data_IF_604810053162
#
_entry.id   IF_604810053162
#
_cell.length_a   1.000
_cell.length_b   1.000
_cell.length_c   1.000
_cell.angle_alpha   90.00
_cell.angle_beta   90.00
_cell.angle_gamma   90.00
#
_symmetry.space_group_name_H-M   'P 1'
#
loop_
_entity.id
_entity.type
_entity.pdbx_description
1 polymer ?
#
# COMPACT_ATOMS: atom_id res chain seq x y z
N UNK A 1 50.38 -8.19 -34.35
CA UNK A 1 50.24 -8.00 -32.61
C UNK A 1 49.05 -8.25 -31.95
N UNK A 2 48.47 -9.78 -31.66
CA UNK A 2 47.31 -10.02 -31.43
C UNK A 2 47.05 -9.31 -29.43
N UNK A 3 46.80 -8.70 -29.06
CA UNK A 3 46.61 -8.05 -27.51
C UNK A 3 46.03 -9.53 -27.16
N UNK A 4 46.35 -9.96 -25.82
CA UNK A 4 46.45 -11.58 -25.05
C UNK A 4 44.85 -10.98 -24.87
N UNK A 5 43.93 -12.45 -24.53
CA UNK A 5 42.61 -12.56 -24.82
C UNK A 5 42.42 -12.29 -23.21
N UNK A 6 43.56 -12.63 -22.06
CA UNK A 6 43.11 -12.16 -20.90
C UNK A 6 43.28 -10.89 -20.57
N UNK A 7 43.70 -10.06 -21.32
CA UNK A 7 43.27 -8.38 -21.36
C UNK A 7 41.45 -7.89 -21.77
N UNK A 8 41.16 -8.53 -22.42
CA UNK A 8 39.68 -8.44 -23.24
C UNK A 8 39.03 -8.95 -22.07
N UNK A 9 39.33 -10.18 -21.32
CA UNK A 9 38.24 -10.80 -20.11
C UNK A 9 38.34 -9.60 -19.09
N UNK A 10 39.48 -9.02 -18.61
CA UNK A 10 39.28 -8.21 -17.80
C UNK A 10 38.60 -7.06 -18.25
N UNK A 11 38.91 -6.78 -19.55
CA UNK A 11 38.12 -5.61 -19.57
C UNK A 11 36.79 -5.48 -19.82
N UNK A 12 36.20 -6.57 -20.20
CA UNK A 12 34.85 -7.18 -20.39
C UNK A 12 34.13 -7.13 -18.62
N UNK A 13 34.91 -7.71 -17.53
CA UNK A 13 34.96 -7.68 -15.98
C UNK A 13 34.41 -6.70 -15.40
N UNK A 14 35.25 -5.71 -15.80
CA UNK A 14 35.20 -4.34 -15.78
C UNK A 14 34.55 -3.64 -16.36
N UNK A 15 33.81 -3.68 -17.16
CA UNK A 15 32.53 -3.17 -17.69
C UNK A 15 31.17 -3.25 -17.14
N UNK A 16 31.20 -5.08 -16.87
CA UNK A 16 29.77 -5.54 -16.31
C UNK A 16 30.00 -4.78 -14.73
N UNK A 17 31.42 -4.98 -14.06
CA UNK A 17 30.92 -4.07 -12.79
C UNK A 17 30.70 -2.96 -12.44
N UNK A 18 30.90 -1.85 -13.86
CA UNK A 18 30.60 -0.89 -13.78
C UNK A 18 29.10 -0.46 -14.34
N UNK A 19 28.62 -1.25 -15.19
CA UNK A 19 26.81 -1.40 -15.30
C UNK A 19 26.28 -2.33 -14.14
N UNK A 20 26.59 -3.36 -13.56
CA UNK A 20 25.95 -3.42 -12.22
C UNK A 20 25.99 -2.57 -11.30
N UNK A 21 26.55 -1.43 -11.13
CA UNK A 21 26.76 -0.37 -9.85
C UNK A 21 26.15 0.61 -10.67
N UNK A 22 25.58 0.80 -11.63
CA UNK A 22 24.78 1.95 -12.31
C UNK A 22 23.17 1.22 -12.38
N UNK A 23 22.74 0.60 -12.09
CA UNK A 23 21.99 -0.38 -12.07
C UNK A 23 20.66 0.02 -11.13
N UNK A 24 21.34 0.84 -9.99
CA UNK A 24 20.34 1.42 -8.92
C UNK A 24 20.11 2.83 -8.59
N UNK A 25 18.61 3.12 -9.22
CA UNK A 25 17.60 4.10 -9.62
C UNK A 25 18.04 4.81 -8.57
N UNK A 26 18.41 6.12 -8.75
CA UNK A 26 18.30 7.31 -7.85
C UNK A 26 17.52 6.99 -6.71
N UNK A 27 17.44 6.86 -5.37
CA UNK A 27 16.55 7.21 -4.52
C UNK A 27 15.60 7.80 -4.73
N UNK A 28 14.34 7.37 -5.15
CA UNK A 28 12.97 8.41 -5.20
C UNK A 28 13.00 9.02 -4.13
N UNK A 29 13.00 10.30 -3.91
CA UNK A 29 13.13 11.33 -2.82
C UNK A 29 11.90 12.06 -2.65
N UNK A 30 10.89 12.33 -4.04
CA UNK A 30 9.86 12.63 -4.24
C UNK A 30 8.94 12.12 -4.44
N UNK A 31 7.43 12.27 -4.20
CA UNK A 31 6.36 11.78 -4.32
C UNK A 31 5.31 12.68 -4.34
N UNK A 32 4.38 12.53 -5.31
CA UNK A 32 3.13 13.99 -5.69
C UNK A 32 1.90 12.91 -6.01
N UNK A 33 0.77 13.32 -5.54
CA UNK A 33 -0.45 12.90 -5.98
C UNK A 33 -1.33 13.99 -5.93
N UNK A 34 -2.79 13.72 -6.69
CA UNK A 34 -3.70 14.41 -6.21
C UNK A 34 -5.06 13.66 -5.74
N UNK A 35 -5.23 13.91 -4.36
CA UNK A 35 -5.94 13.30 -3.47
C UNK A 35 -8.08 13.43 -4.13
N UNK A 36 -8.21 14.63 -4.89
CA UNK A 36 -9.13 14.99 -5.48
C UNK A 36 -8.95 15.51 -6.51
N UNK A 37 -10.29 15.62 -7.50
CA UNK A 37 -9.83 16.59 -8.70
C UNK A 37 -10.29 18.22 -8.52
N UNK A 38 -10.06 18.64 -7.24
CA UNK A 38 -10.12 19.87 -6.73
C UNK A 38 -9.45 19.97 -5.61
N UNK A 39 -8.64 21.19 -5.97
CA UNK A 39 -7.52 21.13 -5.11
C UNK A 39 -5.77 21.20 -5.37
N UNK A 40 -5.23 21.67 -4.64
CA UNK A 40 -3.52 21.17 -5.02
C UNK A 40 -2.94 19.90 -4.68
N UNK A 41 -2.00 19.79 -5.50
CA UNK A 41 -1.11 17.98 -5.34
C UNK A 41 -0.53 17.91 -4.10
N UNK A 42 -0.31 17.40 -3.26
CA UNK A 42 0.12 16.69 -2.04
C UNK A 42 1.17 16.21 -2.71
N UNK A 43 2.18 16.91 -2.01
CA UNK A 43 3.75 16.62 -2.42
C UNK A 43 4.17 16.16 -1.03
N UNK A 44 5.15 15.33 -1.10
CA UNK A 44 5.86 14.53 -0.54
C UNK A 44 7.75 14.59 -1.24
N UNK A 45 8.67 15.13 0.07
CA UNK A 45 9.64 14.95 -0.33
C UNK A 45 10.63 14.10 0.88
N UNK A 46 11.36 13.40 0.70
CA UNK A 46 12.27 12.79 1.83
C UNK A 46 13.46 13.64 1.65
N UNK A 47 14.01 14.74 2.76
CA UNK A 47 14.86 15.35 2.95
C UNK A 47 15.76 14.91 4.40
N UNK A 48 17.39 15.40 4.20
CA UNK A 48 18.05 15.00 5.01
C UNK A 48 17.51 15.52 6.27
N UNK A 49 16.77 16.72 6.29
CA UNK A 49 16.07 17.42 7.54
C UNK A 49 14.71 16.28 7.82
N UNK A 50 14.64 15.02 7.09
CA UNK A 50 12.68 14.86 7.82
C UNK A 50 12.15 14.38 5.99
N UNK A 51 11.19 13.99 6.75
CA UNK A 51 9.94 14.03 5.58
C UNK A 51 9.04 15.43 5.49
N UNK A 52 9.45 16.46 3.88
CA UNK A 52 8.99 17.14 4.02
C UNK A 52 7.49 17.07 3.22
N UNK A 53 6.29 17.74 3.73
CA UNK A 53 5.56 17.71 3.11
C UNK A 53 4.33 18.88 2.66
N UNK A 54 3.78 18.88 1.66
CA UNK A 54 2.48 19.86 1.69
C UNK A 54 1.52 19.59 0.69
N UNK A 55 0.11 19.51 1.76
CA UNK A 55 -1.00 19.03 1.91
C UNK A 55 -2.01 20.59 1.94
N UNK A 56 -2.75 20.38 0.82
CA UNK A 56 -4.24 21.79 0.72
C UNK A 56 -3.52 22.93 1.52
N UNK A 57 -2.19 23.59 1.10
CA UNK A 57 -1.97 24.73 1.46
C UNK A 57 -0.85 24.83 2.92
N UNK A 58 -1.05 23.47 3.15
CA UNK A 58 -0.57 23.27 4.70
C UNK A 58 0.65 22.43 4.31
N UNK A 59 2.19 23.01 5.45
CA UNK A 59 3.22 22.29 5.11
C UNK A 59 4.21 21.96 6.20
N UNK A 60 5.12 21.14 6.11
CA UNK A 60 5.79 20.89 7.20
C UNK A 60 7.04 20.08 7.09
N UNK A 61 7.82 19.86 8.09
CA UNK A 61 8.64 19.14 8.13
C UNK A 61 9.04 18.01 9.34
N UNK A 62 9.04 16.19 9.09
CA UNK A 62 8.82 15.54 10.23
C UNK A 62 10.06 15.22 10.60
N UNK A 63 10.37 15.26 11.35
CA UNK A 63 11.77 14.04 11.74
C UNK A 63 11.50 13.30 11.11
N UNK A 64 12.76 12.34 10.68
CA UNK A 64 12.12 10.99 11.05
C UNK A 64 12.19 9.66 12.28
N UNK A 65 12.63 10.60 13.34
CA UNK A 65 12.69 9.80 14.88
C UNK A 65 11.62 10.65 15.13
N UNK A 66 10.74 11.39 14.76
CA UNK A 66 9.20 12.03 15.35
C UNK A 66 8.46 11.53 14.60
N UNK A 67 8.75 10.23 13.87
CA UNK A 67 7.58 9.87 13.50
C UNK A 67 6.85 8.38 14.00
N UNK A 68 5.68 8.22 14.91
CA UNK A 68 5.35 7.76 15.86
C UNK A 68 4.85 6.56 15.37
N UNK A 69 4.22 6.88 14.12
CA UNK A 69 3.64 5.43 13.79
C UNK A 69 3.26 5.35 11.99
N UNK A 70 3.85 4.61 11.31
CA UNK A 70 3.35 4.23 10.14
C UNK A 70 2.22 3.29 10.06
N UNK A 71 0.91 3.31 9.53
CA UNK A 71 0.16 1.87 8.75
C UNK A 71 0.59 2.31 7.45
N UNK A 72 0.44 1.00 6.39
CA UNK A 72 0.43 0.57 5.54
C UNK A 72 -1.53 -0.82 5.35
N UNK A 73 -2.24 0.47 4.29
CA UNK A 73 -3.38 -0.50 4.29
C UNK A 73 -3.88 -0.66 3.06
N UNK A 74 -4.15 -1.78 2.33
CA UNK A 74 -5.14 -2.02 1.16
C UNK A 74 -6.62 -1.50 0.81
N UNK A 75 -7.01 -0.33 0.33
CA UNK A 75 -8.59 0.34 0.53
C UNK A 75 -8.90 0.24 -1.62
N UNK A 76 -9.23 -1.27 -1.81
CA UNK A 76 -10.08 -0.71 -3.29
C UNK A 76 -11.23 -0.02 -3.56
N UNK A 77 -10.62 0.69 -4.96
CA UNK A 77 -11.71 1.99 -5.01
C UNK A 77 -12.61 1.28 -5.62
N UNK A 78 -12.75 0.36 -6.61
CA UNK A 78 -13.52 -0.11 -7.37
C UNK A 78 -13.07 -1.81 -7.80
N UNK A 79 -13.23 -2.50 -8.24
CA UNK A 79 -13.29 -3.99 -8.61
C UNK A 79 -11.99 -3.87 -9.51
N UNK A 80 -11.52 -2.94 -10.09
CA UNK A 80 -10.62 -3.03 -11.77
C UNK A 80 -9.48 -2.14 -10.63
N UNK A 81 -9.73 -0.72 -9.87
CA UNK A 81 -8.68 -0.26 -9.03
C UNK A 81 -8.45 -0.64 -7.50
N UNK A 82 -6.77 -1.29 -7.32
CA UNK A 82 -6.49 -1.00 -6.46
C UNK A 82 -5.88 0.23 -5.58
N UNK A 83 -5.61 0.51 -4.39
CA UNK A 83 -5.26 1.53 -4.02
C UNK A 83 -4.66 1.00 -2.81
N UNK A 84 -3.76 1.80 -2.77
CA UNK A 84 -2.69 1.35 -1.68
C UNK A 84 -2.15 2.65 -0.60
N UNK A 85 -2.47 2.79 0.35
CA UNK A 85 -2.25 3.59 1.49
C UNK A 85 -1.42 3.53 2.52
N UNK A 86 -0.64 4.63 3.25
CA UNK A 86 0.29 4.84 4.36
C UNK A 86 -0.37 5.95 4.58
N UNK A 87 -0.44 5.71 6.36
CA UNK A 87 -0.77 7.17 6.97
C UNK A 87 0.59 6.80 8.30
N UNK A 88 0.93 7.74 8.07
CA UNK A 88 2.22 8.58 8.64
C UNK A 88 2.10 9.83 9.77
N UNK A 89 2.41 8.73 10.85
CA UNK A 89 1.50 9.66 12.24
C UNK A 89 2.70 10.37 12.84
N UNK A 90 2.66 11.72 13.72
CA UNK A 90 3.94 12.45 13.95
C UNK A 90 3.38 12.09 15.69
N UNK A 91 4.74 12.48 16.80
CA UNK A 91 4.78 12.24 18.29
C UNK A 91 3.97 13.77 18.48
N UNK A 92 3.93 14.98 18.28
CA UNK A 92 3.13 15.88 18.49
C UNK A 92 1.78 15.80 18.44
N UNK A 93 1.20 14.54 17.42
CA UNK A 93 0.15 14.51 16.50
C UNK A 93 -0.03 15.10 15.33
N UNK A 94 -1.23 15.15 14.70
CA UNK A 94 -0.91 14.72 13.27
C UNK A 94 -0.78 13.44 12.92
N UNK A 95 -1.14 13.69 10.87
CA UNK A 95 -1.64 12.45 10.39
C UNK A 95 -1.54 12.65 8.70
N UNK A 96 -0.36 12.10 8.37
CA UNK A 96 -0.49 12.59 6.71
C UNK A 96 -1.06 10.87 6.25
N UNK A 97 -1.29 11.08 5.01
CA UNK A 97 -2.09 10.01 4.30
C UNK A 97 -1.33 10.27 2.73
N UNK A 98 -0.43 9.18 2.33
CA UNK A 98 0.02 8.98 0.90
C UNK A 98 -0.69 7.77 0.12
N UNK A 99 -1.43 7.98 -0.66
CA UNK A 99 -1.80 7.39 -1.89
C UNK A 99 -1.01 6.38 -2.77
N UNK A 100 -1.71 5.13 -3.42
CA UNK A 100 -0.77 4.99 -4.59
C UNK A 100 -1.67 5.65 -5.84
N UNK A 101 -2.52 6.33 -5.78
CA UNK A 101 -3.73 7.08 -7.07
C UNK A 101 -3.61 7.68 -7.16
N UNK A 102 -3.41 8.78 -8.22
CA UNK A 102 -3.64 10.13 -8.61
C UNK A 102 -5.06 10.38 -8.99
N UNK A 103 -6.06 11.15 -8.93
CA UNK A 103 -6.93 11.50 -9.55
C UNK A 103 -6.27 12.43 -11.15
N UNK A 104 -6.72 12.05 -12.20
CA UNK A 104 -6.58 12.26 -13.57
C UNK A 104 -7.67 13.59 -13.80
N UNK A 105 -9.02 13.02 -14.08
CA UNK A 105 -10.46 13.40 -14.42
C UNK A 105 -11.12 12.77 -13.79
N UNK A 106 -12.45 13.69 -13.06
CA UNK A 106 -13.55 12.98 -12.95
C UNK A 106 -13.85 11.79 -12.65
N UNK A 107 -13.68 10.58 -13.81
CA UNK A 107 -13.55 9.45 -13.90
C UNK A 107 -12.30 8.52 -13.69
N UNK A 108 -11.22 9.02 -13.84
CA UNK A 108 -9.71 8.27 -14.25
C UNK A 108 -9.05 8.96 -12.96
N UNK A 109 -8.80 7.60 -12.68
CA UNK A 109 -7.43 7.58 -11.16
C UNK A 109 -6.42 6.51 -11.84
N UNK A 110 -4.99 7.42 -12.08
CA UNK A 110 -4.14 6.68 -12.64
C UNK A 110 -3.14 6.02 -11.09
N UNK A 111 -2.53 4.87 -11.44
CA UNK A 111 -2.30 3.99 -10.12
C UNK A 111 -0.75 4.69 -10.51
N UNK A 112 0.30 4.98 -9.39
CA UNK A 112 1.50 5.64 -9.29
C UNK A 112 1.93 4.30 -8.46
N UNK A 113 2.00 3.25 -8.95
CA UNK A 113 2.34 2.08 -7.80
C UNK A 113 3.79 1.95 -7.76
N UNK A 114 4.82 2.00 -8.93
CA UNK A 114 6.40 2.02 -8.47
C UNK A 114 6.54 2.84 -8.00
N UNK A 115 6.10 4.64 -8.07
CA UNK A 115 6.46 5.42 -7.21
C UNK A 115 6.17 5.64 -6.19
N UNK A 116 5.31 5.16 -5.76
CA UNK A 116 4.73 5.18 -4.29
C UNK A 116 5.60 3.77 -3.68
N UNK A 117 5.55 2.75 -4.45
CA UNK A 117 6.40 1.50 -3.14
C UNK A 117 8.10 2.14 -3.27
N UNK A 118 8.85 2.96 -4.36
CA UNK A 118 9.84 3.52 -3.83
C UNK A 118 9.96 4.22 -2.84
N UNK A 119 9.05 5.47 -3.25
CA UNK A 119 9.22 6.46 -2.16
C UNK A 119 9.02 5.47 -0.43
N UNK A 120 7.63 4.84 -0.28
CA UNK A 120 7.48 4.01 0.82
C UNK A 120 8.81 3.34 1.15
N UNK A 121 9.53 2.64 0.74
CA UNK A 121 10.83 1.89 1.33
C UNK A 121 11.84 3.02 1.36
N UNK A 122 12.00 4.00 0.35
CA UNK A 122 13.11 4.63 0.91
C UNK A 122 12.81 5.30 2.04
N UNK A 123 11.40 5.75 2.32
CA UNK A 123 11.08 6.45 3.51
C UNK A 123 11.58 5.45 4.80
N UNK A 124 11.59 4.51 4.73
CA UNK A 124 11.48 3.17 5.72
C UNK A 124 12.74 3.08 5.84
N UNK A 125 13.90 3.20 4.77
CA UNK A 125 15.21 3.07 4.87
C UNK A 125 15.54 4.27 5.51
N UNK A 126 15.31 5.54 5.71
CA UNK A 126 15.78 6.96 6.19
C UNK A 126 15.31 6.78 7.49
N UNK A 127 14.17 6.41 8.20
CA UNK A 127 13.54 5.82 9.32
C UNK A 127 14.40 5.03 10.16
N UNK A 128 15.16 4.35 9.38
CA UNK A 128 16.16 3.43 10.11
C UNK A 128 17.02 3.89 10.59
N UNK A 129 17.86 4.39 9.45
CA UNK A 129 19.14 5.31 9.75
C UNK A 129 19.18 6.06 10.73
N UNK A 130 17.53 6.92 10.82
CA UNK A 130 17.72 8.00 11.91
C UNK A 130 17.40 7.56 12.78
N UNK A 131 17.69 6.14 13.28
CA UNK A 131 17.36 5.17 14.70
C UNK A 131 15.40 5.59 14.89
N UNK A 132 14.66 5.59 14.29
CA UNK A 132 13.04 5.80 14.91
C UNK A 132 12.61 4.55 15.47
N UNK A 133 11.68 4.41 16.31
CA UNK A 133 10.72 4.29 17.20
C UNK A 133 9.60 3.40 16.95
N UNK A 134 9.05 4.30 15.31
CA UNK A 134 8.10 4.41 14.84
C UNK A 134 7.20 2.82 15.49
N UNK A 135 5.70 2.86 15.70
CA UNK A 135 5.29 1.72 15.58
C UNK A 135 4.46 1.42 14.14
N UNK A 136 5.12 0.32 13.02
CA UNK A 136 4.61 -0.36 12.46
C UNK A 136 3.51 -1.26 11.82
N UNK A 137 2.32 -0.73 11.63
CA UNK A 137 1.45 -1.42 11.42
C UNK A 137 0.58 -1.44 9.98
N UNK A 138 0.71 -3.25 9.51
CA UNK A 138 -0.38 -3.54 8.31
C UNK A 138 -1.67 -3.60 8.06
N UNK A 139 -1.97 -3.15 7.56
CA UNK A 139 -3.70 -3.65 7.46
C UNK A 139 -4.46 -2.70 8.20
N UNK A 140 -6.01 -2.95 8.63
CA UNK A 140 -6.71 -2.25 9.20
C UNK A 140 -6.56 -1.97 10.52
N UNK A 141 -7.03 -0.64 11.31
CA UNK A 141 -7.05 -0.92 12.71
C UNK A 141 -7.97 -1.80 13.15
N UNK A 142 -7.24 -2.31 14.44
CA UNK A 142 -7.88 -4.07 15.32
C UNK A 142 -9.44 -3.16 15.03
N UNK A 143 -10.23 -2.55 15.72
CA UNK A 143 -11.19 -2.27 16.25
C UNK A 143 -12.20 -2.40 14.49
N UNK A 144 -11.49 -1.56 13.88
CA UNK A 144 -12.40 -1.53 12.24
C UNK A 144 -12.33 -2.88 11.92
N UNK A 145 -11.07 -3.62 11.80
CA UNK A 145 -11.21 -5.10 11.21
C UNK A 145 -12.09 -5.88 12.21
N UNK A 146 -12.56 -5.59 13.50
CA UNK A 146 -13.36 -6.65 14.11
C UNK A 146 -14.89 -5.83 13.78
N UNK A 147 -14.86 -4.92 13.39
CA UNK A 147 -16.12 -4.68 12.58
C UNK A 147 -16.56 -5.08 11.53
N UNK A 148 -15.51 -4.87 10.82
CA UNK A 148 -15.61 -6.13 9.21
C UNK A 148 -16.17 -7.37 9.24
N UNK A 149 -15.48 -8.18 10.06
CA UNK A 149 -15.58 -9.63 10.98
C UNK A 149 -16.96 -9.15 11.10
N UNK A 150 -17.61 -9.17 12.11
CA UNK A 150 -18.62 -8.91 12.84
C UNK A 150 -19.84 -8.77 11.93
N UNK A 151 -19.57 -7.76 11.12
CA UNK A 151 -20.60 -7.29 9.61
C UNK A 151 -20.48 -8.80 8.76
N UNK A 152 -19.88 -9.11 8.49
CA UNK A 152 -19.61 -10.36 7.20
C UNK A 152 -19.92 -11.69 8.09
N UNK A 153 -20.37 -11.97 9.49
CA UNK A 153 -20.52 -12.99 10.49
C UNK A 153 -22.13 -12.95 10.58
N UNK A 154 -22.69 -11.68 10.45
CA UNK A 154 -23.97 -11.29 10.59
C UNK A 154 -24.68 -11.11 8.75
N UNK A 155 -23.97 -10.83 8.23
CA UNK A 155 -24.55 -10.89 6.37
C UNK A 155 -24.61 -13.04 6.20
N UNK A 156 -23.41 -13.59 6.85
CA UNK A 156 -23.01 -15.10 6.50
C UNK A 156 -24.28 -15.79 7.21
N UNK A 157 -24.77 -15.46 8.34
CA UNK A 157 -26.10 -15.83 9.21
C UNK A 157 -27.55 -15.58 8.37
N UNK A 158 -27.84 -14.17 7.93
CA UNK A 158 -28.64 -14.07 7.62
C UNK A 158 -28.92 -14.27 5.79
N UNK A 159 -27.56 -14.94 5.01
CA UNK A 159 -27.70 -15.65 3.73
C UNK A 159 -28.13 -17.27 4.34
N UNK A 160 -27.38 -17.69 5.24
CA UNK A 160 -27.71 -18.69 5.80
C UNK A 160 -29.03 -19.53 6.10
N UNK A 161 -29.96 -18.43 6.96
CA UNK A 161 -31.24 -18.43 7.06
C UNK A 161 -32.09 -18.10 5.58
N UNK A 162 -32.08 -17.31 4.73
CA UNK A 162 -32.13 -17.74 3.83
C UNK A 162 -32.44 -18.67 2.48
N UNK A 163 -31.17 -19.03 3.03
CA UNK A 163 -30.43 -20.88 2.37
C UNK A 163 -31.67 -21.61 2.54
N UNK A 164 -31.39 -21.86 4.00
CA UNK A 164 -32.68 -22.98 4.86
C UNK A 164 -34.13 -22.82 3.95
N UNK A 165 -34.52 -21.25 4.40
CA UNK A 165 -36.37 -20.75 3.83
C UNK A 165 -35.97 -21.28 2.67
N UNK A 166 -35.47 -20.72 1.23
CA UNK A 166 -35.04 -21.32 -0.01
C UNK A 166 -35.47 -23.37 -0.09
N UNK A 167 -34.57 -24.25 0.59
CA UNK A 167 -34.85 -25.37 0.75
C UNK A 167 -36.10 -25.86 1.02
N UNK A 168 -36.48 -24.74 2.62
CA UNK A 168 -37.99 -25.47 2.45
C UNK A 168 -38.90 -25.49 2.16
N UNK A 169 -38.99 -24.30 1.33
CA UNK A 169 -40.04 -24.63 0.12
C UNK A 169 -39.87 -24.43 -1.31
N UNK A 170 -38.54 -25.73 -1.22
CA UNK A 170 -38.16 -26.10 -2.12
C UNK A 170 -37.91 -25.30 -3.86
N UNK A 171 -37.45 -24.24 -3.61
CA UNK A 171 -36.95 -23.20 -4.63
C UNK A 171 -35.85 -23.53 -4.82
N UNK A 172 -35.16 -24.50 -5.89
CA UNK A 172 -33.87 -24.37 -6.49
C UNK A 172 -33.08 -23.58 -7.14
N UNK A 173 -34.04 -23.03 -8.64
CA UNK A 173 -33.50 -21.61 -8.44
C UNK A 173 -32.91 -20.92 -7.67
N UNK A 174 -33.59 -20.36 -6.54
CA UNK A 174 -33.78 -19.53 -5.21
C UNK A 174 -31.84 -19.58 -4.71
N UNK A 175 -32.34 -21.29 -4.76
CA UNK A 175 -30.94 -21.81 -3.52
C UNK A 175 -29.52 -21.78 -4.35
N UNK A 176 -29.50 -22.02 -5.89
CA UNK A 176 -28.80 -22.00 -6.51
C UNK A 176 -27.67 -20.35 -6.80
N UNK A 177 -29.02 -19.18 -6.70
CA UNK A 177 -28.89 -18.07 -6.57
C UNK A 177 -28.08 -17.65 -5.60
N UNK A 178 -28.34 -18.00 -4.85
CA UNK A 178 -28.01 -17.81 -3.25
C UNK A 178 -26.16 -18.10 -2.94
N UNK A 179 -26.31 -19.68 -3.32
CA UNK A 179 -25.25 -20.20 -3.43
C UNK A 179 -24.07 -19.67 -4.31
N UNK A 180 -24.17 -19.24 -5.66
CA UNK A 180 -23.71 -18.79 -6.70
C UNK A 180 -23.24 -17.21 -5.94
N UNK A 181 -23.98 -16.68 -5.17
CA UNK A 181 -23.73 -14.72 -5.01
C UNK A 181 -22.16 -15.41 -3.86
N UNK A 182 -23.21 -16.22 -2.55
CA UNK A 182 -22.07 -16.06 -1.63
C UNK A 182 -20.86 -16.63 -1.86
N UNK A 183 -20.97 -17.62 -3.25
CA UNK A 183 -19.53 -18.09 -3.72
C UNK A 183 -18.57 -16.76 -4.22
N UNK A 184 -19.54 -15.90 -4.96
CA UNK A 184 -18.54 -14.47 -5.35
C UNK A 184 -18.11 -13.85 -4.39
N UNK A 185 -19.31 -13.55 -3.57
CA UNK A 185 -19.10 -12.60 -2.55
C UNK A 185 -17.60 -12.79 -1.84
N UNK A 186 -17.43 -14.20 -1.61
CA UNK A 186 -16.60 -14.47 -0.67
C UNK A 186 -15.17 -14.45 -1.73
N UNK A 187 -14.98 -15.23 -2.51
CA UNK A 187 -14.09 -15.15 -3.17
C UNK A 187 -13.59 -13.43 -3.57
N UNK A 188 -14.69 -12.68 -3.69
CA UNK A 188 -14.08 -10.52 -4.05
C UNK A 188 -13.83 -10.18 -2.22
N UNK A 189 -14.89 -10.68 -1.63
CA UNK A 189 -13.97 -9.86 0.03
C UNK A 189 -13.03 -10.64 0.83
N UNK A 190 -13.16 -12.23 0.37
CA UNK A 190 -11.74 -12.62 1.18
C UNK A 190 -10.15 -12.61 0.95
N UNK A 191 -10.19 -11.69 -0.52
CA UNK A 191 -8.92 -10.79 -0.66
C UNK A 191 -8.96 -9.98 -0.12
N UNK A 192 -9.33 -8.87 0.07
CA UNK A 192 -9.87 -7.78 0.81
C UNK A 192 -9.46 -8.00 2.65
N UNK A 193 -9.91 -9.00 3.28
CA UNK A 193 -9.92 -9.43 4.60
C UNK A 193 -8.78 -10.11 4.66
N UNK A 194 -8.20 -11.08 3.92
CA UNK A 194 -6.57 -11.32 4.15
C UNK A 194 -5.43 -10.27 3.95
N UNK A 195 -5.81 -9.19 3.19
CA UNK A 195 -5.13 -7.81 2.98
C UNK A 195 -4.83 -7.19 4.25
N UNK A 196 -5.93 -6.87 4.36
CA UNK A 196 -6.09 -6.02 5.49
C UNK A 196 -6.16 -6.30 7.28
N UNK A 197 -5.85 -7.88 7.10
CA UNK A 197 -5.17 -8.60 8.45
C UNK A 197 -4.63 -7.33 9.41
N UNK A 198 -5.21 -7.19 10.46
CA UNK A 198 -4.24 -6.17 11.74
C UNK A 198 -2.73 -7.25 11.36
N UNK A 199 -1.71 -6.46 11.60
CA UNK A 199 -0.15 -7.30 11.98
C UNK A 199 0.53 -6.33 11.70
N UNK A 200 1.74 -6.36 12.40
CA UNK A 200 3.34 -5.69 12.99
C UNK A 200 4.27 -6.25 11.89
N UNK A 201 4.70 -5.47 11.21
CA UNK A 201 6.46 -5.78 11.00
C UNK A 201 7.44 -4.35 10.68
N UNK A 202 8.33 -5.08 10.72
CA UNK A 202 9.76 -4.00 10.82
C UNK A 202 9.81 -3.24 9.70
N UNK A 203 10.87 -2.50 10.11
CA UNK A 203 11.80 -1.48 8.80
C UNK A 203 12.20 -2.22 7.48
N UNK A 204 12.65 -3.40 8.14
CA UNK A 204 13.86 -4.52 7.10
C UNK A 204 13.20 -5.31 6.96
N UNK A 205 11.35 -5.31 7.22
CA UNK A 205 10.80 -6.18 6.64
C UNK A 205 9.34 -5.97 6.30
N UNK A 206 9.21 -4.59 4.81
CA UNK A 206 8.29 -4.40 4.51
C UNK A 206 6.84 -5.19 3.92
N UNK A 207 5.53 -5.43 4.39
CA UNK A 207 4.57 -6.44 3.42
C UNK A 207 4.68 -5.96 2.13
N UNK A 208 5.09 -6.64 1.35
CA UNK A 208 4.66 -6.67 0.06
C UNK A 208 3.71 -6.89 -0.64
N UNK A 209 2.46 -7.53 0.30
CA UNK A 209 1.31 -7.51 -0.18
C UNK A 209 0.29 -6.19 -0.06
N UNK A 210 0.94 -5.19 0.87
CA UNK A 210 0.41 -4.12 1.14
C UNK A 210 0.94 -3.21 0.29
N UNK A 211 2.10 -3.14 -0.40
CA UNK A 211 3.04 -2.38 -1.29
C UNK A 211 2.29 -2.89 -3.03
N UNK A 212 1.94 -1.59 -3.76
CA UNK A 212 1.72 -2.46 -5.56
C UNK A 212 2.84 -2.85 -6.06
#
# INVERSE_FOLDING_TARGET
>A
LRKPIADRIAQMGSMIDMQVSQAQDPPVTSYAYKASLIGSAHRFELTEAGLSWHIAGRSGVWRYDEISAVRLSFRPVSMQQHRFRADVSHTKGGRIAILSTSWQTAALMAPQDNGFRAFIAELHVRMAQAGSRAELTAGLGAGTYALVLAFLALLAVAMAGLLIRALMIREFAGVLFILGFVALFAWQVGGFVRRNQPRRYTLDHLPTDLLP
#
